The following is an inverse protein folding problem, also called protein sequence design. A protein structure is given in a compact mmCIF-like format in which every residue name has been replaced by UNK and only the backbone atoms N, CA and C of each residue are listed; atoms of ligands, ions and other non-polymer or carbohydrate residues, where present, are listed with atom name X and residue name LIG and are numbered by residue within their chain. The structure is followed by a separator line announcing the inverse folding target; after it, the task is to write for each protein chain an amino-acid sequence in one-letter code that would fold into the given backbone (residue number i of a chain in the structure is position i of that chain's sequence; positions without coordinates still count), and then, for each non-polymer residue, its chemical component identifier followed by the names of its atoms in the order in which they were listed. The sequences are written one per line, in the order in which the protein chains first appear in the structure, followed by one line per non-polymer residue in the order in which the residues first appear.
data_IF_713801134463
#
_entry.id   IF_713801134463
#
_cell.length_a   1.000
_cell.length_b   1.000
_cell.length_c   1.000
_cell.angle_alpha   90.00
_cell.angle_beta   90.00
_cell.angle_gamma   90.00
#
_symmetry.space_group_name_H-M   'P 1'
#
loop_
_entity.id
_entity.type
_entity.pdbx_description
1 polymer ?
#
# COMPACT_ATOMS: atom_id res chain seq x y z
N UNK A 1 39.28 -7.98 38.79
CA UNK A 1 38.45 -7.05 38.46
C UNK A 1 37.50 -7.49 37.72
N UNK A 2 36.60 -7.66 38.04
CA UNK A 2 35.15 -8.61 37.28
C UNK A 2 34.14 -7.22 37.06
N UNK A 3 34.14 -6.86 35.87
CA UNK A 3 33.48 -5.60 35.79
C UNK A 3 33.01 -5.81 34.65
N UNK A 4 31.30 -6.01 34.17
CA UNK A 4 30.43 -5.17 32.74
C UNK A 4 30.29 -6.34 31.83
N UNK A 5 29.71 -7.65 32.13
CA UNK A 5 29.25 -8.67 30.86
C UNK A 5 27.58 -8.42 30.82
N UNK A 6 27.17 -8.20 32.23
CA UNK A 6 25.65 -7.74 32.50
C UNK A 6 24.85 -6.40 32.12
N UNK A 7 26.17 -5.49 32.36
CA UNK A 7 25.37 -4.45 31.65
C UNK A 7 25.30 -3.62 30.46
N UNK A 8 26.62 -4.37 29.66
CA UNK A 8 26.14 -4.41 28.11
C UNK A 8 25.07 -5.13 27.61
N UNK A 9 24.69 -6.61 27.95
CA UNK A 9 23.26 -6.91 27.55
C UNK A 9 21.76 -6.14 27.76
N UNK A 10 21.90 -5.42 28.77
CA UNK A 10 20.95 -4.51 29.64
C UNK A 10 20.88 -3.17 28.91
N UNK A 11 21.74 -2.72 27.84
CA UNK A 11 21.89 -1.65 27.28
C UNK A 11 21.44 -2.61 25.57
N UNK A 12 21.64 -3.48 25.36
CA UNK A 12 21.31 -3.78 23.98
C UNK A 12 19.59 -4.34 24.19
N UNK A 13 19.55 -5.12 25.18
CA UNK A 13 17.50 -5.39 25.17
C UNK A 13 17.22 -4.22 25.14
N UNK A 14 17.70 -3.15 26.09
CA UNK A 14 17.00 -1.47 26.24
C UNK A 14 16.59 -1.11 25.09
N UNK A 15 17.41 -1.02 24.17
CA UNK A 15 17.72 -0.62 22.79
C UNK A 15 17.07 -1.00 21.98
N UNK A 16 16.77 -2.32 21.83
CA UNK A 16 15.93 -3.16 21.10
C UNK A 16 14.78 -3.11 21.46
N UNK A 17 14.40 -3.46 22.44
CA UNK A 17 12.69 -2.72 23.12
C UNK A 17 12.30 -1.49 22.55
N UNK A 18 13.07 -0.30 23.29
CA UNK A 18 12.63 1.09 22.34
C UNK A 18 12.93 0.98 21.14
N UNK A 19 13.36 0.39 20.23
CA UNK A 19 13.35 0.95 18.69
C UNK A 19 12.21 -0.19 18.28
N UNK A 20 12.16 -1.34 18.90
CA UNK A 20 10.94 -2.11 18.31
C UNK A 20 9.59 -1.54 18.48
N UNK A 21 9.38 -1.33 19.69
CA UNK A 21 8.04 -0.34 19.81
C UNK A 21 8.08 1.21 18.97
N UNK A 22 8.99 1.68 18.83
CA UNK A 22 9.12 3.19 17.64
C UNK A 22 8.90 2.59 16.28
N UNK A 23 9.80 1.44 15.73
CA UNK A 23 9.13 0.84 14.66
C UNK A 23 7.74 0.43 14.66
N UNK A 24 7.06 -0.58 15.51
CA UNK A 24 5.48 -0.34 15.31
C UNK A 24 4.77 0.63 15.60
N UNK A 25 5.24 1.83 16.56
CA UNK A 25 4.31 2.97 16.29
C UNK A 25 4.25 3.99 15.05
N UNK A 26 5.72 3.65 14.40
CA UNK A 26 6.22 4.70 13.18
C UNK A 26 5.16 3.72 11.89
N UNK A 27 5.17 2.40 12.02
CA UNK A 27 4.41 1.63 11.00
C UNK A 27 3.26 1.69 10.68
N UNK A 28 2.40 2.24 11.78
CA UNK A 28 0.45 2.56 12.09
C UNK A 28 0.36 3.78 11.09
N UNK A 29 1.37 5.11 11.85
CA UNK A 29 1.25 6.44 11.00
C UNK A 29 0.95 5.92 9.47
N UNK A 30 2.47 5.31 8.93
CA UNK A 30 2.28 5.08 7.42
C UNK A 30 1.13 4.19 6.85
N UNK A 31 1.01 3.12 7.82
CA UNK A 31 -0.34 2.15 7.07
C UNK A 31 -1.67 2.81 7.07
N UNK A 32 -1.93 4.00 8.10
CA UNK A 32 -3.14 4.73 8.02
C UNK A 32 -3.54 5.91 6.95
N UNK A 33 -2.21 5.81 6.79
CA UNK A 33 -1.53 6.87 5.45
C UNK A 33 -2.09 6.30 4.11
N UNK A 34 -1.44 5.03 3.71
CA UNK A 34 -1.18 4.35 2.59
C UNK A 34 -2.76 3.88 2.74
N UNK A 35 -3.28 3.02 3.54
CA UNK A 35 -4.40 2.20 3.62
C UNK A 35 -5.74 3.37 3.25
N UNK A 36 -5.80 4.89 3.89
CA UNK A 36 -6.21 5.85 3.73
C UNK A 36 -6.70 6.44 2.45
N UNK A 37 -5.49 6.93 1.52
CA UNK A 37 -5.10 7.31 -0.11
C UNK A 37 -5.68 6.00 -1.17
N UNK A 38 -5.03 4.22 -0.48
CA UNK A 38 -5.40 3.69 -1.91
C UNK A 38 -7.26 3.24 -1.25
N UNK A 39 -7.71 3.10 -0.41
CA UNK A 39 -9.43 3.11 -0.31
C UNK A 39 -9.56 4.36 -0.81
N UNK A 40 -9.73 5.75 -0.78
CA UNK A 40 -9.70 6.62 -1.49
C UNK A 40 -10.01 6.49 -3.08
N UNK A 41 -8.53 5.82 -3.28
CA UNK A 41 -8.25 5.91 -4.93
C UNK A 41 -9.28 5.10 -5.53
N UNK A 42 -9.13 3.65 -4.49
CA UNK A 42 -10.18 2.11 -5.15
C UNK A 42 -11.83 2.81 -4.83
N UNK A 43 -12.02 3.47 -4.29
CA UNK A 43 -13.72 3.74 -4.96
C UNK A 43 -13.84 4.92 -5.48
N UNK A 44 -13.07 5.68 -5.58
CA UNK A 44 -13.05 6.67 -7.22
C UNK A 44 -12.99 5.24 -8.59
N UNK A 45 -11.76 5.22 -8.28
CA UNK A 45 -11.87 4.12 -9.76
C UNK A 45 -12.98 2.94 -10.10
N UNK A 46 -13.74 1.82 -8.59
CA UNK A 46 -15.03 1.60 -8.78
C UNK A 46 -16.13 2.74 -9.06
N UNK A 47 -16.08 3.60 -8.97
CA UNK A 47 -17.05 4.71 -9.63
C UNK A 47 -16.93 5.31 -11.30
N UNK A 48 -15.60 4.95 -11.62
CA UNK A 48 -15.35 5.09 -13.02
C UNK A 48 -15.28 3.94 -13.79
N UNK A 49 -15.74 2.88 -13.39
CA UNK A 49 -16.14 1.86 -14.25
C UNK A 49 -17.62 2.28 -15.03
N UNK A 50 -17.49 2.03 -15.87
CA UNK A 50 -18.70 2.64 -16.93
C UNK A 50 -20.03 2.33 -16.32
N UNK A 51 -21.09 2.68 -16.48
CA UNK A 51 -22.66 2.26 -16.72
C UNK A 51 -23.08 2.04 -17.57
N UNK A 52 -22.21 1.77 -18.81
CA UNK A 52 -22.97 1.59 -19.99
C UNK A 52 -22.13 0.05 -20.30
N UNK A 53 -21.70 -0.74 -19.95
CA UNK A 53 -20.69 -2.35 -20.00
C UNK A 53 -22.16 -3.14 -20.47
N UNK A 54 -21.54 -3.40 -21.98
CA UNK A 54 -22.46 -4.08 -22.47
C UNK A 54 -23.31 -5.20 -21.39
N UNK A 55 -22.72 -5.59 -20.57
CA UNK A 55 -23.48 -6.70 -19.97
C UNK A 55 -23.34 -6.67 -18.12
N UNK A 56 -24.20 -6.61 -17.70
CA UNK A 56 -24.14 -6.39 -16.08
C UNK A 56 -23.41 -7.03 -15.29
N UNK A 57 -22.94 -7.94 -16.14
CA UNK A 57 -21.95 -8.95 -15.43
C UNK A 57 -21.05 -8.24 -15.38
N UNK A 58 -20.18 -8.27 -16.18
CA UNK A 58 -19.03 -7.61 -17.20
C UNK A 58 -18.63 -6.38 -15.62
N UNK A 59 -19.56 -5.21 -15.43
CA UNK A 59 -19.56 -4.45 -14.72
C UNK A 59 -19.53 -4.63 -13.25
N UNK A 60 -20.06 -5.76 -13.08
CA UNK A 60 -19.71 -6.74 -11.35
C UNK A 60 -18.59 -7.44 -11.41
N UNK A 61 -18.05 -7.97 -12.56
CA UNK A 61 -16.50 -8.71 -12.10
C UNK A 61 -15.57 -7.57 -12.04
N UNK A 62 -15.81 -6.30 -12.75
CA UNK A 62 -14.91 -5.26 -12.70
C UNK A 62 -14.70 -4.90 -11.27
N UNK A 63 -15.94 -5.00 -10.49
CA UNK A 63 -15.84 -4.34 -9.36
C UNK A 63 -14.92 -5.44 -8.27
N UNK A 64 -15.45 -6.51 -8.68
CA UNK A 64 -14.76 -7.83 -8.01
C UNK A 64 -13.33 -7.63 -8.28
N UNK A 65 -12.96 -7.25 -9.49
CA UNK A 65 -11.45 -7.09 -9.66
C UNK A 65 -10.63 -6.06 -8.61
N UNK A 66 -11.59 -5.63 -8.61
CA UNK A 66 -10.99 -4.05 -7.89
C UNK A 66 -10.81 -4.21 -6.27
N UNK A 67 -11.93 -5.17 -5.98
CA UNK A 67 -12.11 -5.56 -4.67
C UNK A 67 -11.19 -6.47 -4.12
N UNK A 68 -10.46 -7.44 -5.23
CA UNK A 68 -9.73 -8.55 -4.92
C UNK A 68 -8.15 -7.40 -4.93
N UNK A 69 -8.19 -6.61 -5.47
CA UNK A 69 -7.02 -6.27 -5.78
C UNK A 69 -6.76 -5.43 -4.07
N UNK A 70 -8.00 -4.64 -3.88
CA UNK A 70 -7.53 -3.68 -2.41
C UNK A 70 -7.44 -4.38 -1.32
N UNK A 71 -7.96 -5.90 -1.50
CA UNK A 71 -7.28 -6.94 -0.21
C UNK A 71 -6.58 -7.53 -0.67
N UNK A 72 -5.80 -7.84 -1.20
CA UNK A 72 -4.43 -7.86 -1.89
C UNK A 72 -3.15 -6.87 -1.63
N UNK A 73 -3.34 -5.44 -1.75
CA UNK A 73 -2.95 -4.40 -1.49
C UNK A 73 -2.50 -4.40 0.36
N UNK A 74 -3.76 -4.50 0.66
CA UNK A 74 -3.95 -4.31 2.55
C UNK A 74 -3.19 -5.74 2.23
N UNK A 75 -3.08 -6.24 2.25
CA UNK A 75 -2.06 -7.85 2.99
C UNK A 75 -0.67 -7.45 2.82
N UNK A 76 -0.48 -6.77 1.25
CA UNK A 76 1.12 -6.03 0.74
C UNK A 76 1.64 -5.34 2.11
N UNK A 77 0.76 -4.27 2.48
CA UNK A 77 1.07 -3.31 3.14
C UNK A 77 1.96 -3.72 4.51
N UNK A 78 0.90 -4.46 5.14
CA UNK A 78 1.12 -5.85 6.27
C UNK A 78 2.59 -6.00 6.38
N UNK A 79 2.41 -6.62 5.33
CA UNK A 79 3.64 -7.32 5.21
C UNK A 79 5.24 -6.51 4.91
N UNK A 80 4.84 -5.24 4.70
CA UNK A 80 6.27 -4.27 4.40
C UNK A 80 5.86 -3.41 5.74
N UNK A 81 5.17 -2.96 6.34
CA UNK A 81 4.78 -1.82 7.61
C UNK A 81 5.80 -1.68 8.39
N UNK A 82 6.72 -3.30 9.19
CA UNK A 82 7.57 -3.83 10.27
C UNK A 82 8.98 -3.02 9.66
N UNK A 83 9.16 -2.81 7.86
CA UNK A 83 10.50 -2.59 7.40
C UNK A 83 10.86 -1.26 7.52
N UNK A 84 12.51 -1.02 7.86
CA UNK A 84 12.90 -0.04 7.56
C UNK A 84 12.30 1.48 6.52
N UNK A 85 12.12 2.71 6.36
CA UNK A 85 11.58 3.39 5.92
C UNK A 85 12.67 3.05 4.04
N UNK A 86 13.80 3.14 4.31
CA UNK A 86 14.94 3.08 3.04
C UNK A 86 14.21 1.71 2.34
N UNK A 87 13.73 0.34 2.90
CA UNK A 87 13.65 -0.20 2.38
C UNK A 87 12.12 -0.94 2.08
N UNK A 88 10.97 0.17 2.96
CA UNK A 88 9.88 -0.21 2.86
C UNK A 88 9.66 0.32 1.40
N UNK A 89 9.60 1.55 1.25
CA UNK A 89 8.95 2.50 0.38
C UNK A 89 9.00 2.14 -1.25
N UNK A 90 10.58 1.50 -1.37
CA UNK A 90 11.07 0.48 -2.74
C UNK A 90 9.84 -0.58 -2.52
N UNK A 91 9.85 -1.16 -1.34
CA UNK A 91 9.48 -2.59 -1.66
C UNK A 91 7.78 -2.36 -1.65
N UNK A 92 7.24 -1.25 -0.92
CA UNK A 92 5.90 -1.26 -1.35
C UNK A 92 5.71 -0.63 -3.03
N UNK A 93 6.44 0.06 -3.44
CA UNK A 93 6.39 0.44 -5.14
C UNK A 93 6.45 -0.84 -5.61
N UNK A 94 7.22 -1.36 -5.26
CA UNK A 94 7.00 -2.70 -6.32
C UNK A 94 5.96 -3.54 -6.29
N UNK A 95 5.60 -3.78 -4.75
CA UNK A 95 4.74 -4.64 -4.38
C UNK A 95 2.70 -3.90 -5.05
N UNK A 96 3.03 -2.58 -5.08
CA UNK A 96 2.25 -1.84 -5.75
C UNK A 96 1.65 -2.11 -7.51
N UNK A 97 2.70 -1.60 -8.07
CA UNK A 97 2.86 -2.09 -9.79
C UNK A 97 2.62 -3.50 -10.41
N UNK A 98 3.06 -4.35 -9.15
CA UNK A 98 2.79 -5.65 -9.52
C UNK A 98 1.27 -5.78 -9.27
N UNK A 99 0.60 -5.19 -8.47
CA UNK A 99 -0.51 -5.47 -8.01
C UNK A 99 -1.31 -4.83 -9.04
N UNK A 100 -1.56 -3.36 -9.47
CA UNK A 100 -1.71 -3.36 -10.90
C UNK A 100 -1.53 -3.58 -11.63
N UNK A 101 -0.20 -3.84 -12.47
CA UNK A 101 -0.46 -4.54 -13.45
C UNK A 101 -1.45 -6.21 -13.68
N UNK A 102 -1.67 -7.13 -12.46
CA UNK A 102 -2.55 -8.06 -11.99
C UNK A 102 -4.29 -7.07 -12.09
N UNK A 103 -4.47 -6.11 -11.47
CA UNK A 103 -5.69 -5.74 -11.78
C UNK A 103 -5.97 -5.53 -13.10
N UNK A 104 -5.33 -4.72 -13.82
CA UNK A 104 -5.45 -4.09 -15.23
C UNK A 104 -5.60 -5.44 -15.68
N UNK A 105 -4.93 -6.55 -15.95
CA UNK A 105 -5.16 -7.83 -17.18
C UNK A 105 -6.37 -8.24 -16.58
N UNK A 106 -7.04 -8.22 -15.41
CA UNK A 106 -8.11 -8.59 -14.65
C UNK A 106 -9.19 -7.71 -15.14
N UNK A 107 -9.13 -6.36 -15.57
CA UNK A 107 -10.15 -5.35 -16.14
C UNK A 107 -10.17 -5.18 -17.60
N UNK A 108 -9.47 -5.82 -18.38
CA UNK A 108 -8.60 -6.00 -19.68
C UNK A 108 -9.51 -7.24 -20.37
N UNK A 109 -10.10 -7.86 -19.10
CA UNK A 109 -10.96 -8.78 -19.92
C UNK A 109 -12.34 -8.48 -19.89
N UNK A 110 -12.92 -7.53 -19.20
CA UNK A 110 -14.16 -7.31 -18.99
C UNK A 110 -14.33 -5.65 -19.26
N UNK A 111 -12.96 -4.62 -19.88
CA UNK A 111 -13.47 -3.71 -20.05
C UNK A 111 -12.67 -3.54 -21.66
N UNK A 112 -12.85 -2.29 -22.15
CA UNK A 112 -12.10 -1.85 -23.05
C UNK A 112 -10.58 -1.32 -22.82
N UNK A 113 -9.46 -1.30 -23.76
CA UNK A 113 -8.43 -0.54 -23.04
C UNK A 113 -8.54 0.97 -22.60
N UNK A 114 -9.51 1.73 -23.01
CA UNK A 114 -10.20 3.12 -22.60
C UNK A 114 -10.43 2.73 -21.50
N UNK A 115 -11.35 2.57 -21.03
CA UNK A 115 -12.34 1.90 -20.10
C UNK A 115 -11.24 1.68 -19.20
N UNK A 116 -10.27 0.58 -19.30
CA UNK A 116 -9.64 -0.24 -18.05
C UNK A 116 -8.54 1.13 -17.67
N UNK A 117 -8.05 1.84 -18.61
CA UNK A 117 -6.89 3.42 -18.25
C UNK A 117 -7.93 4.35 -17.74
N UNK A 118 -8.80 4.41 -17.42
CA UNK A 118 -9.81 5.58 -16.98
C UNK A 118 -9.94 4.79 -15.90
N UNK A 119 -10.00 3.46 -15.49
CA UNK A 119 -10.27 2.94 -14.31
C UNK A 119 -9.17 3.02 -13.34
N UNK A 120 -7.95 2.91 -13.59
CA UNK A 120 -7.33 2.87 -13.19
C UNK A 120 -6.18 4.30 -13.07
N UNK A 121 -6.66 4.90 -13.66
CA UNK A 121 -5.83 6.66 -13.29
C UNK A 121 -6.26 7.03 -11.96
N UNK A 122 -7.09 7.08 -11.39
CA UNK A 122 -6.83 7.52 -9.88
C UNK A 122 -6.23 6.57 -9.11
N UNK A 123 -5.90 5.22 -9.37
CA UNK A 123 -4.96 4.42 -8.43
C UNK A 123 -3.28 5.11 -8.79
N UNK A 124 -3.35 5.04 -9.86
CA UNK A 124 -1.87 5.89 -10.66
C UNK A 124 -1.43 7.12 -9.66
N UNK A 125 -2.66 8.19 -9.72
CA UNK A 125 -2.10 9.83 -9.07
C UNK A 125 -2.02 9.22 -7.72
N UNK A 126 -2.63 7.97 -6.95
CA UNK A 126 -2.92 8.33 -5.78
C UNK A 126 -1.44 7.67 -5.27
N UNK A 127 -0.64 6.39 -6.06
CA UNK A 127 0.49 5.93 -6.03
C UNK A 127 1.58 7.54 -6.17
N UNK A 128 1.70 8.16 -6.96
CA UNK A 128 2.35 9.35 -6.75
C UNK A 128 2.91 10.18 -5.78
N UNK A 129 1.58 10.03 -4.84
CA UNK A 129 1.24 10.97 -3.42
C UNK A 129 1.74 9.50 -2.39
N UNK A 130 0.73 8.59 -2.23
CA UNK A 130 1.27 7.83 -1.04
C UNK A 130 2.29 7.12 -0.74
N UNK A 131 2.99 6.64 -2.15
CA UNK A 131 4.46 6.15 -2.51
C UNK A 131 5.65 7.18 -2.38
N UNK A 132 5.11 8.29 -2.67
CA UNK A 132 6.52 9.40 -2.58
C UNK A 132 7.69 8.80 -2.21
N UNK A 133 8.67 9.68 -2.73
CA UNK A 133 10.65 9.01 -2.18
C UNK A 133 10.28 10.45 -1.49
N UNK A 134 9.62 11.87 -1.67
CA UNK A 134 9.33 12.87 -0.93
C UNK A 134 8.99 12.98 0.32
N UNK A 135 9.49 12.98 1.41
CA UNK A 135 8.57 12.59 2.74
C UNK A 135 7.48 13.59 2.66
N UNK A 136 7.60 15.14 2.39
CA UNK A 136 7.01 15.94 2.25
C UNK A 136 5.75 15.79 1.69
N UNK A 137 5.28 14.97 0.44
CA UNK A 137 4.28 14.93 -0.52
C UNK A 137 3.51 13.45 0.20
N UNK A 138 4.57 12.70 0.09
CA UNK A 138 4.23 10.88 0.60
C UNK A 138 3.90 10.52 1.56
N UNK A 139 3.49 9.51 2.06
CA UNK A 139 3.51 9.32 3.51
C UNK A 139 4.34 8.54 4.30
N UNK A 140 4.78 9.74 5.27
CA UNK A 140 5.88 9.18 5.82
C UNK A 140 5.57 8.43 7.42
N UNK A 141 7.07 8.75 8.49
CA UNK A 141 6.25 7.81 9.70
C UNK A 141 6.19 8.72 10.36
N UNK A 142 6.03 9.62 10.51
CA UNK A 142 5.66 10.72 11.73
C UNK A 142 3.97 10.94 11.68
N UNK A 143 3.98 11.45 13.40
CA UNK A 143 2.12 11.43 14.06
C UNK A 143 1.80 12.22 12.92
#
# INVERSE_FOLDING_TARGET
MKLSFALLAAFIGLGLATTAGRITQRGRAYTNCVSAYFEAASRKAAQTVPRGVSRTSDRFLARVCLYTSTTKFKMRLRQNTDKQPDERTPAMIAAYDQQIDSLGVCLRRRLTNDETSEVLAPLYEAKEIMLSNDATVGCADDP
#
